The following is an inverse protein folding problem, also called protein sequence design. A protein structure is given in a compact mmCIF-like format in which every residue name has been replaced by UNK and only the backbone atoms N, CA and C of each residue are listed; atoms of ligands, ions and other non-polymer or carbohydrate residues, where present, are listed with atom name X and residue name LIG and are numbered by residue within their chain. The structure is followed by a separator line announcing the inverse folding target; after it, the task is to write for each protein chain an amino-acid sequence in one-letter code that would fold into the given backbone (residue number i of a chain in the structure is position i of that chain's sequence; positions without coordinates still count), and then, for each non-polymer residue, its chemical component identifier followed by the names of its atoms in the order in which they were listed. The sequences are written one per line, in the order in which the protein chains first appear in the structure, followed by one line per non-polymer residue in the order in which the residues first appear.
data_IF_023236589059
#
_entry.id   IF_023236589059
#
_cell.length_a   1.000
_cell.length_b   1.000
_cell.length_c   1.000
_cell.angle_alpha   90.00
_cell.angle_beta   90.00
_cell.angle_gamma   90.00
#
_symmetry.space_group_name_H-M   'P 1'
#
loop_
_entity.id
_entity.type
_entity.pdbx_description
1 polymer ?
#
# COMPACT_ATOMS: atom_id res chain seq x y z
N UNK A 1 14.27 4.03 -21.87
CA UNK A 1 13.51 2.64 -21.77
C UNK A 1 12.12 3.57 -21.36
N UNK A 2 11.09 2.37 -21.79
CA UNK A 2 9.80 2.30 -22.16
C UNK A 2 9.28 2.42 -20.89
N UNK A 3 8.64 3.14 -19.97
CA UNK A 3 7.68 2.79 -18.62
C UNK A 3 6.51 2.28 -18.73
N UNK A 4 5.80 1.26 -18.35
CA UNK A 4 4.44 0.58 -18.36
C UNK A 4 3.41 1.16 -17.95
N UNK A 5 4.08 2.37 -16.85
CA UNK A 5 2.70 3.40 -16.88
C UNK A 5 3.22 5.23 -16.97
N UNK A 6 2.37 5.98 -17.35
CA UNK A 6 2.27 7.02 -17.57
C UNK A 6 2.72 8.13 -15.90
N UNK A 7 4.03 8.54 -15.51
CA UNK A 7 4.49 8.71 -14.40
C UNK A 7 3.79 10.55 -14.43
N UNK A 8 3.02 10.81 -15.65
CA UNK A 8 2.68 12.59 -15.60
C UNK A 8 1.06 12.32 -15.13
N UNK A 9 0.40 11.13 -15.32
CA UNK A 9 -0.95 10.77 -14.78
C UNK A 9 -0.09 9.04 -13.91
N UNK A 10 -0.17 8.92 -12.70
CA UNK A 10 -0.34 7.83 -12.27
C UNK A 10 -1.37 7.43 -11.78
N UNK A 11 -2.11 5.95 -11.95
CA UNK A 11 -3.37 5.39 -11.69
C UNK A 11 -3.16 4.79 -10.37
N UNK A 12 -3.58 5.75 -9.37
CA UNK A 12 -3.95 5.32 -7.83
C UNK A 12 -5.40 5.15 -7.32
N UNK A 13 -5.36 4.47 -6.25
CA UNK A 13 -6.48 4.87 -5.25
C UNK A 13 -5.82 5.34 -3.88
N UNK A 14 -6.59 6.48 -3.61
CA UNK A 14 -6.51 6.77 -2.00
C UNK A 14 -7.16 5.93 -0.77
N UNK A 15 -6.75 4.93 -0.18
CA UNK A 15 -7.93 4.42 0.32
C UNK A 15 -7.67 4.78 2.01
N UNK A 16 -9.14 4.85 2.60
CA UNK A 16 -9.54 5.73 4.08
C UNK A 16 -10.61 4.95 4.48
N UNK A 17 -10.84 3.38 4.00
CA UNK A 17 -11.95 3.11 4.52
C UNK A 17 -11.50 1.68 4.50
N UNK A 18 -12.01 0.69 5.37
CA UNK A 18 -11.46 -0.55 5.40
C UNK A 18 -12.16 -1.30 4.54
N UNK A 19 -13.31 -1.26 3.80
CA UNK A 19 -14.00 -1.82 2.65
C UNK A 19 -13.39 -1.66 1.70
N UNK A 20 -12.17 -0.59 1.45
CA UNK A 20 -11.36 -0.82 0.02
C UNK A 20 -10.59 -1.19 0.60
N UNK A 21 -9.99 -1.74 1.93
CA UNK A 21 -8.88 -2.68 2.02
C UNK A 21 -8.78 -3.90 0.99
N UNK A 22 -9.84 -4.47 1.46
CA UNK A 22 -10.35 -6.15 0.93
C UNK A 22 -10.13 -5.85 -0.83
N UNK A 23 -10.55 -5.14 -1.12
CA UNK A 23 -10.70 -4.81 -2.25
C UNK A 23 -9.47 -4.33 -2.95
N UNK A 24 -8.53 -3.66 -2.54
CA UNK A 24 -7.20 -3.66 -2.82
C UNK A 24 -6.40 -5.73 -2.33
N UNK A 25 -6.92 -5.88 -1.44
CA UNK A 25 -6.00 -6.85 -1.16
C UNK A 25 -6.56 -8.07 -2.38
N UNK A 26 -7.55 -8.39 -2.81
CA UNK A 26 -8.14 -8.91 -3.67
C UNK A 26 -7.16 -9.17 -5.18
N UNK A 27 -6.54 -7.78 -5.29
CA UNK A 27 -5.94 -7.31 -6.67
C UNK A 27 -4.21 -7.57 -6.02
N UNK A 28 -3.87 -6.90 -5.52
CA UNK A 28 -2.15 -7.15 -4.41
C UNK A 28 -1.55 -8.50 -4.60
N UNK A 29 -2.34 -9.75 -3.82
CA UNK A 29 -2.02 -10.42 -3.69
C UNK A 29 -2.19 -11.54 -4.78
N UNK A 30 -2.78 -11.61 -6.21
CA UNK A 30 -2.41 -11.98 -7.08
C UNK A 30 -0.88 -11.42 -7.92
N UNK A 31 -0.37 -10.75 -7.55
CA UNK A 31 0.88 -10.10 -8.03
C UNK A 31 1.81 -10.89 -7.67
N UNK A 32 2.71 -11.22 -8.92
CA UNK A 32 3.85 -11.95 -8.15
C UNK A 32 5.22 -10.74 -7.33
N UNK A 33 4.85 -9.98 -7.71
CA UNK A 33 6.36 -8.89 -7.25
C UNK A 33 4.99 -7.24 -6.73
N UNK A 34 5.08 -6.67 -5.74
CA UNK A 34 5.01 -5.41 -5.34
C UNK A 34 6.09 -4.88 -4.77
N UNK A 35 5.87 -3.97 -4.98
CA UNK A 35 6.65 -2.26 -4.76
C UNK A 35 6.10 -1.93 -3.45
N UNK A 36 6.77 -1.34 -2.40
CA UNK A 36 6.13 -1.07 -1.30
C UNK A 36 7.11 -0.10 -0.77
N UNK A 37 6.42 1.36 -0.15
CA UNK A 37 7.20 2.40 0.07
C UNK A 37 6.40 3.05 1.46
N UNK A 38 6.83 3.83 2.18
CA UNK A 38 5.71 4.37 3.56
C UNK A 38 6.25 5.82 3.43
N UNK A 39 5.24 6.69 4.18
CA UNK A 39 5.57 7.94 4.62
C UNK A 39 5.34 8.23 6.04
N UNK A 40 6.13 8.82 6.96
CA UNK A 40 6.27 8.47 8.19
C UNK A 40 6.31 10.32 8.79
N UNK A 41 6.48 10.45 10.21
CA UNK A 41 6.46 11.70 10.71
C UNK A 41 8.26 11.66 11.24
N UNK A 42 8.77 10.39 10.90
CA UNK A 42 10.52 10.51 11.20
C UNK A 42 11.09 9.10 10.25
N UNK A 43 12.07 8.97 10.76
CA UNK A 43 12.73 7.72 10.82
C UNK A 43 12.54 6.87 11.95
N UNK A 44 12.55 7.27 12.88
CA UNK A 44 12.55 6.61 14.18
C UNK A 44 10.79 5.40 14.42
N UNK A 45 11.00 4.07 13.89
CA UNK A 45 9.91 3.60 14.63
C UNK A 45 9.45 3.15 15.62
N UNK A 46 10.17 3.20 16.53
CA UNK A 46 9.86 3.10 17.96
C UNK A 46 9.07 4.25 18.25
N UNK A 47 8.93 5.84 17.79
CA UNK A 47 8.50 6.78 18.49
C UNK A 47 7.67 7.54 17.16
N UNK A 48 8.10 7.42 15.85
CA UNK A 48 7.46 7.91 14.72
C UNK A 48 6.31 7.37 14.43
N UNK A 49 5.69 7.74 14.03
CA UNK A 49 3.73 7.21 13.29
C UNK A 49 4.27 7.01 11.80
N UNK A 50 3.99 5.84 11.32
CA UNK A 50 3.52 5.78 10.20
C UNK A 50 1.89 6.34 9.49
N UNK A 51 2.74 7.00 8.35
CA UNK A 51 1.20 8.13 7.96
C UNK A 51 0.44 7.14 6.71
N UNK A 52 1.70 6.85 5.55
CA UNK A 52 0.86 6.17 4.52
C UNK A 52 1.57 4.98 4.07
N UNK A 53 1.01 4.13 3.60
CA UNK A 53 1.58 2.92 2.90
C UNK A 53 1.37 2.90 1.52
N UNK A 54 2.56 2.63 1.00
CA UNK A 54 2.05 2.55 -0.52
C UNK A 54 2.30 1.12 -1.10
N UNK A 55 1.89 0.71 -2.02
CA UNK A 55 1.80 -0.42 -2.48
C UNK A 55 1.56 -0.43 -4.36
N UNK A 56 2.51 -0.54 -5.15
CA UNK A 56 2.52 -0.79 -6.28
C UNK A 56 2.60 -1.54 -7.09
N UNK A 57 2.06 -1.55 -7.82
CA UNK A 57 2.21 -2.64 -9.13
C UNK A 57 2.94 -2.28 -10.22
N UNK A 58 2.64 -2.92 -11.29
CA UNK A 58 3.67 -2.34 -12.83
C UNK A 58 2.40 -1.07 -13.57
N UNK A 59 1.42 -1.20 -13.01
CA UNK A 59 0.18 -0.35 -13.71
C UNK A 59 -0.44 0.34 -12.50
N UNK A 60 -0.65 0.04 -11.42
CA UNK A 60 -1.59 0.76 -10.28
C UNK A 60 -0.96 1.14 -9.29
N UNK A 61 -1.03 1.97 -8.15
CA UNK A 61 -0.74 2.29 -6.83
C UNK A 61 -1.98 2.27 -5.90
N UNK A 62 -1.67 1.79 -5.07
CA UNK A 62 -3.11 1.45 -3.99
C UNK A 62 -2.02 2.69 -2.40
N UNK A 63 -2.84 3.56 -2.13
CA UNK A 63 -1.63 4.58 -1.39
C UNK A 63 -3.47 4.25 0.03
N UNK A 64 -2.80 3.76 1.16
CA UNK A 64 -3.59 3.18 2.32
C UNK A 64 -2.95 4.19 3.23
N UNK A 65 -4.29 4.91 3.79
CA UNK A 65 -4.29 5.68 5.15
C UNK A 65 -3.54 5.01 6.34
N UNK A 66 -2.86 5.10 7.12
CA UNK A 66 -2.50 4.12 8.35
C UNK A 66 -3.49 5.31 9.31
N UNK A 67 -4.11 6.53 9.19
CA UNK A 67 -4.32 7.49 10.53
C UNK A 67 -5.60 6.80 10.72
N UNK A 68 -6.47 6.13 9.72
CA UNK A 68 -7.46 6.02 9.79
C UNK A 68 -8.11 4.20 9.58
N UNK A 69 -7.00 3.77 8.83
CA UNK A 69 -7.15 2.02 8.71
C UNK A 69 -6.49 1.13 9.56
N UNK A 70 -6.94 -0.01 9.53
CA UNK A 70 -6.52 -0.49 10.71
C UNK A 70 -6.11 -1.65 10.62
N UNK A 71 -5.09 -1.37 9.45
CA UNK A 71 -4.02 -2.58 8.84
C UNK A 71 -3.27 -3.43 9.71
N UNK A 72 -3.02 -3.59 10.99
CA UNK A 72 -1.99 -3.77 12.01
C UNK A 72 -3.33 -5.15 12.23
N UNK A 73 -4.71 -5.20 12.46
CA UNK A 73 -5.50 -5.87 13.07
C UNK A 73 -5.98 -6.27 11.72
N UNK A 74 -5.61 -6.52 10.62
CA UNK A 74 -6.20 -6.70 9.18
C UNK A 74 -5.15 -8.32 8.81
N UNK A 75 -5.69 -9.43 9.10
CA UNK A 75 -4.56 -10.53 9.11
C UNK A 75 -4.39 -10.49 7.34
N UNK A 76 -4.66 -10.67 6.68
CA UNK A 76 -4.69 -10.26 5.39
C UNK A 76 -3.29 -9.36 4.86
N UNK A 77 -3.54 -8.33 5.06
CA UNK A 77 -2.60 -7.42 4.92
C UNK A 77 -1.20 -7.63 5.58
N UNK A 78 -1.77 -8.19 6.77
CA UNK A 78 -0.28 -8.86 7.58
C UNK A 78 0.44 -10.05 6.55
N UNK A 79 -0.30 -10.87 6.17
CA UNK A 79 0.16 -12.40 5.30
C UNK A 79 0.85 -11.73 3.74
N UNK A 80 -0.34 -10.62 3.62
CA UNK A 80 0.66 -9.80 2.66
C UNK A 80 2.26 -10.01 2.27
N UNK A 81 2.28 -9.18 3.50
CA UNK A 81 3.60 -7.83 3.67
C UNK A 81 4.70 -9.32 4.31
N UNK A 82 3.95 -10.11 4.94
CA UNK A 82 5.15 -11.06 5.44
C UNK A 82 5.36 -12.58 4.51
N UNK A 83 4.90 -12.58 3.08
CA UNK A 83 5.04 -13.87 2.45
C UNK A 83 6.54 -13.46 1.66
N UNK A 84 6.81 -14.28 1.70
CA UNK A 84 8.63 -14.55 1.83
C UNK A 84 8.59 -15.35 0.37
#
# INVERSE_FOLDING_TARGET
MELKFDPKNPKYQYITEDSNVEEALEKLEKEPIIAIDTESTGFDPYTCKVLLIQIGTPDFTYIFDTRVLHLKENGRFKALIENP
#
